data_IF_182594166042
#
_entry.id   IF_182594166042
#
_cell.length_a   1.000
_cell.length_b   1.000
_cell.length_c   1.000
_cell.angle_alpha   90.00
_cell.angle_beta   90.00
_cell.angle_gamma   90.00
#
_symmetry.space_group_name_H-M   'P 1'
#
loop_
_entity.id
_entity.type
_entity.pdbx_description
1 polymer ?
#
# COMPACT_ATOMS: atom_id res chain seq x y z
N UNK A 1 -6.31 -1.78 16.38
CA UNK A 1 -4.88 -2.26 16.05
C UNK A 1 -4.10 -1.26 14.63
N UNK A 2 -2.75 -1.34 14.65
CA UNK A 2 -2.21 -0.70 14.02
C UNK A 2 -1.58 -2.19 13.01
N UNK A 3 -1.58 -1.80 11.62
CA UNK A 3 -0.58 -3.17 10.85
C UNK A 3 -0.23 -2.24 10.08
N UNK A 4 1.01 -2.67 9.33
CA UNK A 4 1.73 -2.12 8.31
C UNK A 4 1.41 -3.26 7.10
N UNK A 5 1.23 -2.73 6.35
CA UNK A 5 0.78 -4.02 5.00
C UNK A 5 -0.98 -5.00 5.64
N UNK A 6 -1.63 -5.23 4.84
CA UNK A 6 -2.49 -5.99 5.12
C UNK A 6 -2.95 -6.48 3.63
N UNK A 7 -4.41 -7.13 3.45
CA UNK A 7 -4.87 -7.96 2.55
C UNK A 7 -4.54 -7.02 0.95
N UNK A 8 -4.57 -5.31 1.20
CA UNK A 8 -4.65 -4.64 0.07
C UNK A 8 -3.24 -4.74 -1.09
N UNK A 9 -2.27 -5.21 0.04
CA UNK A 9 -0.46 -5.10 -0.56
C UNK A 9 -0.85 -6.69 -1.27
N UNK A 10 -1.62 -7.99 -0.73
CA UNK A 10 -1.74 -9.00 -1.62
C UNK A 10 -2.19 -8.54 -2.63
N UNK A 11 -3.33 -7.80 -3.10
CA UNK A 11 -4.10 -7.63 -4.17
C UNK A 11 -3.07 -7.15 -4.97
N UNK A 12 -2.16 -5.54 -4.39
CA UNK A 12 -1.63 -4.82 -5.19
C UNK A 12 -0.47 -5.95 -6.09
N UNK A 13 0.59 -6.24 -4.73
CA UNK A 13 1.52 -7.26 -5.48
C UNK A 13 1.29 -8.90 -6.46
N UNK A 14 0.27 -8.99 -5.98
CA UNK A 14 0.00 -11.01 -6.05
C UNK A 14 -0.88 -10.62 -7.39
N UNK A 15 -1.66 -9.87 -7.60
CA UNK A 15 -2.74 -8.93 -8.68
C UNK A 15 -2.31 -8.52 -9.39
N UNK A 16 -1.88 -7.05 -8.81
CA UNK A 16 -1.52 -6.44 -10.25
C UNK A 16 0.29 -6.61 -10.70
N UNK A 17 1.19 -6.61 -9.60
CA UNK A 17 2.15 -6.81 -9.77
C UNK A 17 2.70 -8.29 -10.75
N UNK A 18 2.21 -8.94 -10.37
CA UNK A 18 2.53 -10.54 -10.88
C UNK A 18 1.51 -11.26 -11.58
N UNK A 19 0.49 -10.70 -11.77
CA UNK A 19 -0.74 -10.69 -12.66
C UNK A 19 -1.78 -11.80 -12.85
N UNK A 20 -1.54 -12.31 -11.77
CA UNK A 20 -2.59 -13.46 -10.97
C UNK A 20 -3.99 -12.97 -10.96
N UNK A 21 -4.63 -13.73 -10.93
CA UNK A 21 -6.09 -13.46 -11.01
C UNK A 21 -7.14 -12.72 -9.57
N UNK A 22 -7.23 -11.38 -10.15
CA UNK A 22 -7.78 -10.22 -8.63
C UNK A 22 -8.63 -11.29 -8.12
N UNK A 23 -9.75 -11.68 -8.85
CA UNK A 23 -10.78 -12.22 -7.99
C UNK A 23 -10.69 -13.54 -7.16
N UNK A 24 -9.75 -14.21 -7.51
CA UNK A 24 -9.40 -15.33 -6.74
C UNK A 24 -8.76 -15.20 -5.40
N UNK A 25 -7.58 -14.38 -6.02
CA UNK A 25 -6.55 -12.90 -4.86
C UNK A 25 -7.93 -12.55 -3.62
N UNK A 26 -9.34 -12.19 -4.12
CA UNK A 26 -10.34 -11.45 -3.12
C UNK A 26 -10.58 -12.36 -2.48
N UNK A 27 -10.89 -13.26 -2.80
CA UNK A 27 -11.90 -14.92 -2.46
C UNK A 27 -10.77 -15.61 -1.45
N UNK A 28 -9.15 -15.32 -1.51
CA UNK A 28 -8.51 -16.17 -0.45
C UNK A 28 -8.03 -15.31 0.34
N UNK A 29 -8.45 -13.89 0.02
CA UNK A 29 -7.85 -13.02 1.22
C UNK A 29 -9.46 -13.24 2.08
N UNK A 30 -10.44 -12.76 1.80
CA UNK A 30 -11.69 -13.37 2.26
C UNK A 30 -11.65 -15.06 3.24
N UNK A 31 -11.72 -15.41 2.85
CA UNK A 31 -11.06 -16.65 3.45
C UNK A 31 -9.90 -17.01 4.69
N UNK A 32 -9.06 -16.03 4.39
CA UNK A 32 -8.10 -15.85 5.48
C UNK A 32 -8.54 -14.64 6.78
N UNK A 33 -8.96 -14.25 6.26
CA UNK A 33 -9.51 -13.45 7.28
C UNK A 33 -10.93 -13.50 7.82
N UNK A 34 -11.66 -14.27 7.45
CA UNK A 34 -12.95 -14.57 7.77
C UNK A 34 -13.60 -12.97 7.17
N UNK A 35 -13.67 -12.67 5.93
CA UNK A 35 -14.00 -11.30 5.50
C UNK A 35 -13.63 -10.08 6.55
N UNK A 36 -12.72 -10.18 7.28
CA UNK A 36 -12.11 -8.90 7.77
C UNK A 36 -11.63 -7.66 7.06
N UNK A 37 -12.07 -6.76 7.07
CA UNK A 37 -11.32 -5.52 6.45
C UNK A 37 -10.78 -4.48 7.77
N UNK A 38 -9.89 -3.63 6.89
CA UNK A 38 -9.73 -2.73 8.06
C UNK A 38 -10.42 -1.53 7.82
N UNK A 39 -10.99 -0.90 9.00
CA UNK A 39 -11.81 0.31 8.96
C UNK A 39 -11.27 1.73 8.10
N UNK A 40 -10.15 1.41 8.37
CA UNK A 40 -9.32 2.11 7.18
C UNK A 40 -8.03 1.95 7.14
N UNK A 41 -7.66 2.05 5.92
CA UNK A 41 -5.81 2.36 5.32
C UNK A 41 -5.70 3.68 4.82
N UNK A 42 -4.32 3.88 5.06
CA UNK A 42 -3.58 4.83 5.06
C UNK A 42 -2.64 4.38 3.59
N UNK A 43 -2.54 4.70 2.30
CA UNK A 43 -1.77 4.68 1.65
C UNK A 43 -0.94 6.20 1.13
N UNK A 44 0.48 5.78 1.68
CA UNK A 44 1.18 6.63 1.18
C UNK A 44 1.94 6.35 0.27
N UNK A 45 1.22 7.42 -0.90
CA UNK A 45 1.08 7.22 -2.04
C UNK A 45 2.75 8.30 -2.60
N UNK A 46 3.63 7.30 -3.91
CA UNK A 46 4.48 7.99 -4.24
C UNK A 46 5.01 7.56 -5.90
N UNK A 47 5.70 8.25 -6.67
CA UNK A 47 5.99 8.03 -7.80
C UNK A 47 7.06 6.74 -7.55
N UNK A 48 7.19 5.98 -8.60
CA UNK A 48 8.04 4.54 -8.86
C UNK A 48 9.46 4.76 -8.55
N UNK A 49 10.02 6.32 -10.02
CA UNK A 49 11.21 6.74 -9.54
C UNK A 49 11.60 7.10 -8.14
N UNK A 50 10.64 8.11 -7.34
CA UNK A 50 10.63 8.03 -5.52
C UNK A 50 11.06 6.97 -4.89
N UNK A 51 10.55 6.29 -4.75
CA UNK A 51 10.42 5.32 -4.32
C UNK A 51 12.06 4.68 -4.47
N UNK A 52 11.93 4.09 -5.89
CA UNK A 52 13.23 4.06 -6.03
C UNK A 52 14.56 4.24 -5.57
N UNK A 53 14.91 5.68 -5.80
CA UNK A 53 15.62 6.27 -4.86
C UNK A 53 15.47 6.54 -3.41
N UNK A 54 14.68 6.40 -2.79
CA UNK A 54 14.52 6.01 -1.06
C UNK A 54 15.06 4.63 -0.99
N UNK A 55 15.06 3.71 -1.62
CA UNK A 55 15.45 2.50 -1.39
C UNK A 55 16.72 2.20 -1.41
N UNK A 56 17.55 3.24 -2.44
CA UNK A 56 18.68 2.95 -2.58
C UNK A 56 19.74 3.97 -1.65
N UNK A 57 18.64 4.85 -1.31
CA UNK A 57 19.60 5.71 0.10
C UNK A 57 19.70 4.74 1.36
N UNK A 58 18.62 3.65 0.89
CA UNK A 58 18.61 3.02 2.79
C UNK A 58 20.01 2.38 2.88
N UNK A 59 20.89 2.24 1.95
CA UNK A 59 22.04 0.89 2.02
C UNK A 59 21.32 -0.49 1.47
N UNK A 60 22.60 -0.91 1.08
CA UNK A 60 22.65 -2.36 0.39
C UNK A 60 21.89 -3.44 1.33
N UNK A 61 22.16 -3.48 2.52
CA UNK A 61 21.88 -4.69 3.55
C UNK A 61 20.54 -4.54 4.04
N UNK A 62 19.74 -3.61 3.74
CA UNK A 62 17.81 -2.75 3.83
C UNK A 62 17.23 -3.83 2.87
N UNK A 63 17.50 -4.05 1.59
CA UNK A 63 17.11 -4.40 -0.10
C UNK A 63 16.67 -5.78 0.74
N UNK A 64 15.43 -6.01 0.86
CA UNK A 64 14.46 -7.16 0.86
C UNK A 64 14.53 -7.81 -1.21
N UNK A 65 13.46 -9.30 -0.77
CA UNK A 65 13.54 -9.95 -2.72
C UNK A 65 12.41 -9.12 -3.14
N UNK A 66 11.50 -7.92 -2.73
CA UNK A 66 10.74 -7.28 -3.46
C UNK A 66 11.16 -6.29 -3.94
N UNK A 67 12.31 -5.51 -3.17
CA UNK A 67 13.03 -4.45 -3.75
C UNK A 67 13.77 -4.80 -5.10
N UNK A 68 14.13 -6.18 -5.29
CA UNK A 68 15.03 -6.82 -6.35
C UNK A 68 14.17 -6.48 -7.63
N UNK A 69 12.59 -6.25 -7.57
CA UNK A 69 11.40 -6.55 -8.88
C UNK A 69 11.78 -5.44 -10.22
N UNK A 70 11.72 -5.65 -11.05
CA UNK A 70 12.02 -4.42 -11.98
C UNK A 70 10.49 -3.37 -11.72
N UNK A 71 11.49 -2.13 -12.43
CA UNK A 71 10.77 -1.19 -12.76
C UNK A 71 9.32 -1.50 -13.09
N UNK A 72 8.77 -2.06 -14.12
CA UNK A 72 7.74 -2.64 -14.36
C UNK A 72 6.69 -3.42 -13.77
N UNK A 73 7.47 -4.13 -12.86
CA UNK A 73 6.53 -4.53 -12.04
C UNK A 73 5.98 -3.58 -10.95
N UNK A 74 6.68 -2.64 -10.35
CA UNK A 74 6.43 -1.11 -9.59
C UNK A 74 5.32 -0.75 -9.97
N UNK A 75 5.53 -0.70 -10.72
CA UNK A 75 4.81 0.85 -11.85
C UNK A 75 3.45 -0.11 -11.54
N UNK A 76 3.35 -1.32 -12.15
CA UNK A 76 2.08 -2.38 -11.90
C UNK A 76 1.64 -2.18 -10.38
N UNK A 77 2.27 -2.38 -9.40
CA UNK A 77 1.93 -2.34 -8.11
C UNK A 77 1.60 -1.15 -7.77
N UNK A 78 2.13 0.02 -8.54
CA UNK A 78 1.56 1.48 -8.02
C UNK A 78 0.37 1.43 -8.64
N UNK A 79 -0.59 1.30 -10.26
CA UNK A 79 -0.99 1.26 -10.58
C UNK A 79 -2.07 0.24 -10.11
N UNK A 80 -2.48 -0.76 -9.29
CA UNK A 80 -3.03 -1.64 -8.45
C UNK A 80 -3.30 -0.85 -7.19
N UNK A 81 -2.34 -0.47 -6.53
CA UNK A 81 -2.33 0.30 -5.40
C UNK A 81 -4.03 1.94 -5.54
N UNK A 82 -3.37 2.59 -6.98
CA UNK A 82 -4.34 3.84 -6.68
C UNK A 82 -5.64 3.46 -7.16
N UNK A 83 -5.95 1.90 -8.22
CA UNK A 83 -6.98 1.40 -8.65
C UNK A 83 -7.82 0.90 -7.07
N UNK A 84 -7.30 0.17 -6.14
CA UNK A 84 -7.90 0.11 -5.17
C UNK A 84 -8.77 1.08 -4.43
N UNK A 85 -7.23 2.20 -4.42
CA UNK A 85 -8.09 3.52 -3.12
C UNK A 85 -9.00 3.93 -3.92
N UNK A 86 -9.15 4.77 -5.73
CA UNK A 86 -10.02 4.54 -6.31
C UNK A 86 -11.55 3.85 -5.98
N UNK A 87 -11.54 2.43 -5.88
CA UNK A 87 -12.72 1.98 -5.80
C UNK A 87 -13.14 1.51 -4.21
N UNK A 88 -11.97 1.42 -3.36
CA UNK A 88 -12.72 1.78 -1.92
C UNK A 88 -12.25 3.43 -0.68
N UNK A 89 -12.45 4.41 -1.58
CA UNK A 89 -12.97 5.70 -0.99
C UNK A 89 -12.99 5.48 0.27
N UNK A 90 -13.98 5.04 0.84
CA UNK A 90 -14.75 5.08 2.15
C UNK A 90 -13.85 4.62 3.07
N UNK A 91 -12.79 3.35 2.63
CA UNK A 91 -11.74 3.24 3.57
C UNK A 91 -9.98 3.39 3.58
N UNK A 92 -9.80 3.42 1.97
CA UNK A 92 -8.90 4.09 1.56
C UNK A 92 -8.19 5.61 1.66
N UNK A 93 -7.63 6.03 2.44
CA UNK A 93 -7.35 7.39 2.30
C UNK A 93 -5.50 7.82 1.42
N UNK A 94 -5.97 8.47 0.56
CA UNK A 94 -4.74 8.49 0.13
C UNK A 94 -3.50 9.68 0.21
N UNK A 95 -2.73 9.41 0.61
CA UNK A 95 -1.68 10.56 1.21
C UNK A 95 -0.83 10.69 0.30
N UNK A 96 -0.60 12.17 0.13
CA UNK A 96 1.63 12.32 -0.58
C UNK A 96 2.14 11.89 0.21
N UNK A 97 2.67 11.14 -0.20
CA UNK A 97 4.05 10.46 0.23
C UNK A 97 5.53 11.38 0.06
N UNK A 98 5.14 12.30 -1.18
CA UNK A 98 5.74 13.50 -1.64
C UNK A 98 6.32 14.15 -0.39
N UNK A 99 5.47 14.43 0.66
CA UNK A 99 5.81 15.50 1.97
C UNK A 99 6.79 14.96 2.83
N UNK A 100 7.21 15.97 4.04
CA UNK A 100 8.10 15.31 4.36
C UNK A 100 6.96 14.01 5.80
N UNK A 101 7.85 13.08 6.08
CA UNK A 101 7.46 12.19 7.36
C UNK A 101 6.55 12.85 8.74
N UNK A 102 6.97 13.98 8.93
CA UNK A 102 6.12 14.55 10.29
C UNK A 102 5.03 14.79 9.75
N UNK A 103 4.87 15.78 8.51
CA UNK A 103 3.79 16.15 8.00
C UNK A 103 2.71 14.86 7.38
N UNK A 104 3.19 14.03 6.62
CA UNK A 104 2.52 13.11 6.87
C UNK A 104 1.96 12.30 8.06
N UNK A 105 2.33 12.09 8.82
CA UNK A 105 2.18 11.31 10.48
C UNK A 105 1.18 12.72 11.10
N UNK A 106 1.44 13.86 11.08
CA UNK A 106 0.44 14.49 12.02
C UNK A 106 -0.77 14.59 11.26
N UNK A 107 -1.09 14.47 9.83
CA UNK A 107 -2.30 13.98 8.53
C UNK A 107 -2.82 12.74 9.31
N UNK A 108 -2.16 12.02 9.49
CA UNK A 108 -2.38 10.66 9.75
C UNK A 108 -2.96 10.31 11.67
N UNK A 109 -2.49 10.97 12.09
CA UNK A 109 -2.46 11.13 13.80
C UNK A 109 -4.02 11.87 13.58
N UNK A 110 -3.98 12.92 13.44
CA UNK A 110 -5.38 13.66 13.46
C UNK A 110 -6.53 13.36 12.81
N UNK A 111 -6.28 12.78 11.09
CA UNK A 111 -7.55 11.78 10.96
C UNK A 111 -8.02 10.38 11.98
N UNK A 112 -6.88 9.48 12.86
CA UNK A 112 -7.38 8.72 13.04
C UNK A 112 -8.02 9.14 14.78
N UNK A 113 -7.51 10.10 15.44
CA UNK A 113 -8.13 11.08 16.29
C UNK A 113 -9.63 11.56 15.93
N UNK A 114 -9.81 11.77 15.01
CA UNK A 114 -11.31 12.34 14.76
C UNK A 114 -12.60 11.35 14.66
N UNK A 115 -11.73 9.93 14.12
CA UNK A 115 -12.50 8.93 13.39
C UNK A 115 -12.82 7.88 14.52
N UNK A 116 -11.60 7.74 15.60
CA UNK A 116 -11.17 6.51 16.43
C UNK A 116 -11.69 7.02 17.75
N UNK A 117 -11.05 8.48 17.99
CA UNK A 117 -11.06 8.52 19.61
C UNK A 117 -12.29 9.95 19.83
#
# INVERSE_FOLDING_TARGET
VICDRFTDSTMAYQGYGRGFDTEEIKRLNALATDGLLPDRTFLIALSVTTCAERMNSRGEGTKNRLDQESRAFMERVHKGYMELAACNQERIVVLDGGRSPQVIADEIFNKIRKEFI
#
